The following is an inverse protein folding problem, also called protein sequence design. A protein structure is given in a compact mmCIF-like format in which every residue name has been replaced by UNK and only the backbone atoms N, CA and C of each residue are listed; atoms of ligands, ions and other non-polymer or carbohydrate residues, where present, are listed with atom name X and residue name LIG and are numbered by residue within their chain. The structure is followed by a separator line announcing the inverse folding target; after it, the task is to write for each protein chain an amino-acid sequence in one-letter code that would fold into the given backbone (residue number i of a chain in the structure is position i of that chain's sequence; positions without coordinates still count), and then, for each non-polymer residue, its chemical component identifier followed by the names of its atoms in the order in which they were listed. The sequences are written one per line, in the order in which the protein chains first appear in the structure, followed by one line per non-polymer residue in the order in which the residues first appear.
data_IF_285304277392
#
_entry.id   IF_285304277392
#
_cell.length_a   1.000
_cell.length_b   1.000
_cell.length_c   1.000
_cell.angle_alpha   90.00
_cell.angle_beta   90.00
_cell.angle_gamma   90.00
#
_symmetry.space_group_name_H-M   'P 1'
#
loop_
_entity.id
_entity.type
_entity.pdbx_description
1 polymer ?
#
# COMPACT_ATOMS: atom_id res chain seq x y z
N UNK A 1 -5.14 -15.53 27.29
CA UNK A 1 -6.47 -14.51 27.66
C UNK A 1 -7.43 -15.40 28.21
N UNK A 2 -7.62 -16.74 28.19
CA UNK A 2 -8.78 -17.44 29.27
C UNK A 2 -8.18 -17.17 30.74
N UNK A 3 -7.02 -17.53 31.61
CA UNK A 3 -6.77 -17.83 32.96
C UNK A 3 -7.13 -16.37 33.49
N UNK A 4 -7.01 -15.44 32.93
CA UNK A 4 -7.31 -14.45 33.52
C UNK A 4 -9.06 -14.07 33.66
N UNK A 5 -9.46 -14.36 32.45
CA UNK A 5 -11.01 -13.90 32.36
C UNK A 5 -12.00 -14.98 33.38
N UNK A 6 -11.29 -16.48 33.91
CA UNK A 6 -11.65 -17.46 34.86
C UNK A 6 -11.40 -16.64 36.12
N UNK A 7 -9.74 -15.94 36.34
CA UNK A 7 -9.86 -15.46 37.49
C UNK A 7 -10.88 -14.48 37.61
N UNK A 8 -11.21 -13.42 37.13
CA UNK A 8 -12.22 -12.58 37.25
C UNK A 8 -13.36 -12.78 37.73
N UNK A 9 -14.21 -13.90 36.84
CA UNK A 9 -15.45 -14.41 37.43
C UNK A 9 -15.43 -14.88 38.48
N UNK A 10 -14.64 -16.03 38.43
CA UNK A 10 -14.53 -16.74 40.08
C UNK A 10 -14.48 -14.62 41.28
N UNK A 11 -13.99 -14.37 41.00
CA UNK A 11 -13.53 -13.07 41.93
C UNK A 11 -14.99 -12.32 42.07
N UNK A 12 -15.68 -11.96 40.86
CA UNK A 12 -17.36 -11.41 41.11
C UNK A 12 -18.24 -12.37 41.70
N UNK A 13 -17.43 -13.75 41.30
CA UNK A 13 -18.88 -14.74 42.33
C UNK A 13 -18.45 -14.76 43.56
N UNK A 14 -17.56 -14.84 44.33
CA UNK A 14 -17.15 -14.57 45.06
C UNK A 14 -17.46 -12.95 46.38
N UNK A 15 -17.31 -12.33 45.39
CA UNK A 15 -17.87 -10.80 46.00
C UNK A 15 -19.88 -10.92 46.41
N UNK A 16 -20.01 -11.47 45.15
CA UNK A 16 -22.04 -11.34 44.86
C UNK A 16 -22.03 -12.51 46.52
N UNK A 17 -21.39 -13.43 46.70
CA UNK A 17 -21.69 -14.42 47.47
C UNK A 17 -21.50 -13.60 48.88
N UNK A 18 -20.51 -12.75 48.89
CA UNK A 18 -20.51 -12.11 50.75
C UNK A 18 -21.27 -10.80 50.64
N UNK A 19 -21.44 -9.90 49.65
CA UNK A 19 -22.68 -8.90 49.45
C UNK A 19 -23.85 -9.69 49.81
N UNK A 20 -24.35 -10.83 49.56
CA UNK A 20 -26.05 -11.40 49.54
C UNK A 20 -25.95 -11.84 50.91
N UNK A 21 -24.65 -12.70 51.47
CA UNK A 21 -24.57 -13.06 53.03
C UNK A 21 -24.61 -12.05 54.10
N UNK A 22 -24.02 -10.83 53.57
CA UNK A 22 -24.48 -9.43 54.85
C UNK A 22 -25.58 -9.57 54.64
N UNK A 23 -26.27 -9.06 53.47
CA UNK A 23 -27.68 -8.68 53.15
C UNK A 23 -29.01 -10.04 54.00
N UNK A 24 -28.43 -11.65 53.96
CA UNK A 24 -28.96 -12.40 54.65
C UNK A 24 -28.99 -12.54 56.16
N UNK A 25 -27.60 -12.17 56.61
CA UNK A 25 -27.37 -11.97 57.73
C UNK A 25 -27.89 -10.70 58.53
N UNK A 26 -28.27 -10.17 58.13
CA UNK A 26 -28.75 -8.66 58.70
C UNK A 26 -30.01 -8.64 58.75
N UNK A 27 -30.74 -9.35 57.56
CA UNK A 27 -32.11 -9.50 57.59
C UNK A 27 -32.82 -10.77 58.63
N UNK A 28 -31.69 -11.31 58.82
CA UNK A 28 -32.06 -12.39 59.65
C UNK A 28 -31.96 -12.31 61.37
N UNK A 29 -30.98 -11.13 61.36
CA UNK A 29 -30.91 -10.73 62.99
C UNK A 29 -32.15 -9.27 63.14
N UNK A 30 -32.62 -8.65 61.41
CA UNK A 30 -33.83 -7.91 61.66
C UNK A 30 -35.05 -8.81 62.13
N UNK A 31 -35.44 -9.95 61.63
CA UNK A 31 -36.37 -11.33 62.06
C UNK A 31 -36.29 -11.54 63.39
N UNK A 32 -35.44 -12.19 63.70
CA UNK A 32 -35.11 -12.34 65.22
C UNK A 32 -35.27 -11.46 66.26
N UNK A 33 -34.86 -10.01 65.96
CA UNK A 33 -35.38 -9.47 67.05
C UNK A 33 -36.78 -8.71 66.65
N UNK A 34 -37.10 -9.13 65.66
CA UNK A 34 -38.64 -8.29 65.66
C UNK A 34 -39.71 -9.66 66.44
N UNK A 35 -39.21 -10.58 66.77
CA UNK A 35 -39.98 -12.00 67.08
C UNK A 35 -39.92 -12.07 68.80
N UNK A 36 -38.78 -11.23 68.96
CA UNK A 36 -38.16 -11.62 70.67
C UNK A 36 -38.67 -9.99 71.16
N UNK A 37 -39.73 -10.31 71.94
CA UNK A 37 -39.82 -8.69 72.98
C UNK A 37 -39.20 -8.68 74.09
N UNK A 38 -38.71 -7.46 74.34
CA UNK A 38 -38.57 -7.27 75.95
C UNK A 38 -36.48 -6.37 75.98
N UNK A 39 -36.17 -4.81 75.42
CA UNK A 39 -34.99 -4.81 76.07
C UNK A 39 -34.61 -3.04 75.19
N UNK A 40 -34.34 -2.13 75.72
CA UNK A 40 -33.91 -0.75 74.84
C UNK A 40 -32.44 -1.33 74.08
N UNK A 41 -31.78 -1.82 74.68
CA UNK A 41 -30.66 -2.64 74.11
C UNK A 41 -30.91 -3.82 72.42
N UNK A 42 -32.31 -4.56 72.68
CA UNK A 42 -32.90 -5.44 71.52
C UNK A 42 -33.25 -4.54 70.46
N UNK A 43 -34.32 -3.47 70.66
CA UNK A 43 -34.51 -2.07 70.11
C UNK A 43 -33.75 -1.26 69.27
N UNK A 44 -32.26 -1.17 69.81
CA UNK A 44 -31.42 -0.84 69.20
C UNK A 44 -30.63 -1.58 67.95
N UNK A 45 -30.46 -2.72 68.42
CA UNK A 45 -30.05 -3.85 67.18
C UNK A 45 -30.59 -3.95 66.27
N UNK A 46 -32.39 -3.93 66.53
CA UNK A 46 -33.12 -3.88 65.46
C UNK A 46 -33.36 -3.20 64.84
N UNK A 47 -32.96 -1.60 65.17
CA UNK A 47 -33.09 -0.73 64.71
C UNK A 47 -32.15 -0.28 63.78
N UNK A 48 -30.59 -0.69 63.83
CA UNK A 48 -29.69 -0.95 63.08
C UNK A 48 -29.64 -2.05 62.11
N UNK A 49 -30.62 -3.11 62.23
CA UNK A 49 -30.16 -3.98 61.35
C UNK A 49 -31.34 -3.95 60.17
N UNK A 50 -32.23 -3.08 60.84
CA UNK A 50 -33.62 -2.71 59.99
C UNK A 50 -32.97 -1.63 58.66
N UNK A 51 -31.72 -0.34 59.00
CA UNK A 51 -31.54 0.71 58.53
C UNK A 51 -30.44 0.05 57.79
N UNK A 52 -29.45 -1.31 58.32
CA UNK A 52 -28.50 -1.89 57.68
C UNK A 52 -29.09 -2.82 56.15
N UNK A 53 -30.47 -3.38 56.62
CA UNK A 53 -31.23 -4.19 55.87
C UNK A 53 -31.68 -3.43 54.34
N UNK A 54 -32.48 -2.38 54.94
CA UNK A 54 -32.49 -1.00 53.96
C UNK A 54 -31.75 -0.15 53.02
N UNK A 55 -30.45 -0.19 53.58
CA UNK A 55 -29.18 0.43 53.52
C UNK A 55 -28.51 -1.04 51.93
N UNK A 56 -28.56 -2.02 52.24
CA UNK A 56 -28.26 -3.15 51.54
C UNK A 56 -28.85 -3.37 50.12
N UNK A 57 -30.49 -3.43 50.32
CA UNK A 57 -31.43 -3.43 49.54
C UNK A 57 -31.27 -1.99 48.55
N UNK A 58 -31.47 -1.17 48.99
CA UNK A 58 -30.82 0.42 47.77
C UNK A 58 -29.87 0.41 46.88
N UNK A 59 -28.95 -0.22 47.85
CA UNK A 59 -27.44 -0.50 47.22
C UNK A 59 -27.63 -1.40 45.73
N UNK A 60 -28.18 -2.55 46.41
CA UNK A 60 -28.30 -4.10 45.53
C UNK A 60 -29.46 -3.00 44.37
N UNK A 61 -30.25 -2.46 44.47
CA UNK A 61 -31.24 -1.69 43.72
C UNK A 61 -30.43 -1.19 42.52
N UNK A 62 -30.08 0.18 43.08
CA UNK A 62 -28.60 0.71 42.22
C UNK A 62 -27.53 -0.11 41.85
N UNK A 63 -26.46 -1.08 42.35
CA UNK A 63 -25.95 -1.76 41.01
C UNK A 63 -26.86 -2.33 40.20
N UNK A 64 -27.84 -3.18 40.39
CA UNK A 64 -28.52 -3.93 39.75
C UNK A 64 -29.27 -2.93 38.52
N UNK A 65 -29.88 -2.12 38.86
CA UNK A 65 -30.24 -0.97 38.03
C UNK A 65 -29.13 -0.33 36.92
N UNK A 66 -27.70 -0.58 37.28
CA UNK A 66 -26.85 -0.27 36.21
C UNK A 66 -26.68 -0.75 35.45
N UNK A 67 -26.47 -2.21 35.61
CA UNK A 67 -26.43 -3.22 34.47
C UNK A 67 -27.26 -3.83 33.60
N UNK A 68 -28.64 -4.17 34.62
CA UNK A 68 -29.82 -5.22 34.00
C UNK A 68 -31.24 -4.01 34.58
N UNK A 69 -32.31 -4.67 34.35
CA UNK A 69 -33.48 -4.63 34.41
C UNK A 69 -33.43 -5.59 36.39
N UNK A 70 -34.19 -4.90 37.46
CA UNK A 70 -34.24 -5.51 38.75
C UNK A 70 -35.44 -6.05 38.48
N UNK A 71 -35.42 -7.44 39.15
CA UNK A 71 -36.41 -8.52 38.74
C UNK A 71 -37.46 -8.89 37.43
N UNK A 72 -36.18 -8.38 36.43
CA UNK A 72 -37.12 -8.23 35.32
C UNK A 72 -38.17 -7.22 35.38
N UNK A 73 -38.59 -6.10 35.74
CA UNK A 73 -39.67 -5.64 36.11
C UNK A 73 -39.14 -4.15 35.40
N UNK A 74 -39.65 -3.96 33.98
CA UNK A 74 -39.93 -2.59 33.24
C UNK A 74 -39.80 -0.80 33.98
N UNK A 75 -38.78 -0.81 34.99
CA UNK A 75 -38.92 0.26 36.12
C UNK A 75 -37.71 1.57 35.17
N UNK A 76 -38.90 2.58 34.96
CA UNK A 76 -37.64 3.60 34.29
C UNK A 76 -36.02 3.94 34.93
N UNK A 77 -35.61 4.09 33.89
CA UNK A 77 -34.13 4.44 34.55
C UNK A 77 -33.14 3.25 34.96
N UNK A 78 -33.39 2.10 34.03
CA UNK A 78 -32.79 0.69 34.94
C UNK A 78 -31.93 0.66 33.94
N UNK A 79 -30.86 -0.34 33.46
CA UNK A 79 -30.24 -1.04 32.69
C UNK A 79 -29.39 -0.19 32.05
N UNK A 80 -29.21 1.11 32.78
CA UNK A 80 -28.39 2.61 32.45
C UNK A 80 -27.47 2.16 31.29
N UNK A 81 -26.75 1.16 31.48
CA UNK A 81 -25.35 0.67 30.52
C UNK A 81 -25.70 0.55 28.99
N UNK A 82 -26.55 -0.32 29.28
CA UNK A 82 -27.43 -1.20 27.76
C UNK A 82 -28.01 0.06 27.01
N UNK A 83 -28.65 1.05 27.70
CA UNK A 83 -29.46 1.58 27.47
C UNK A 83 -28.67 2.70 26.69
N UNK A 84 -27.76 3.23 27.35
CA UNK A 84 -26.63 4.54 27.29
C UNK A 84 -25.66 3.63 26.16
N UNK A 85 -25.69 2.57 25.73
CA UNK A 85 -24.43 1.68 25.08
C UNK A 85 -23.80 2.41 23.70
N UNK A 86 -24.89 3.37 22.91
CA UNK A 86 -24.70 4.30 21.80
C UNK A 86 -23.77 5.49 22.02
N UNK A 87 -24.45 6.21 23.18
CA UNK A 87 -23.70 6.93 23.82
C UNK A 87 -22.42 7.21 24.22
N UNK A 88 -22.25 5.54 24.85
CA UNK A 88 -20.37 5.58 25.06
C UNK A 88 -19.60 5.55 23.99
N UNK A 89 -19.83 4.53 23.22
CA UNK A 89 -19.64 4.38 21.94
C UNK A 89 -18.91 5.68 21.20
N UNK A 90 -19.81 6.91 21.03
CA UNK A 90 -19.61 8.23 20.56
C UNK A 90 -18.67 8.68 21.69
N UNK A 91 -18.76 8.75 22.83
CA UNK A 91 -17.56 9.29 23.18
C UNK A 91 -16.16 8.68 22.82
N UNK A 92 -16.43 7.56 23.97
CA UNK A 92 -14.76 6.62 23.37
C UNK A 92 -14.59 7.25 21.59
N UNK A 93 -15.12 7.26 21.12
CA UNK A 93 -14.54 7.64 19.54
C UNK A 93 -14.14 9.22 19.99
N UNK A 94 -15.15 10.06 20.10
CA UNK A 94 -14.49 11.18 20.49
C UNK A 94 -13.10 11.58 21.13
N UNK A 95 -13.16 10.95 22.58
CA UNK A 95 -12.00 11.07 23.31
C UNK A 95 -10.91 10.25 22.46
N UNK A 96 -10.87 8.98 21.73
CA UNK A 96 -9.56 8.57 20.91
C UNK A 96 -9.07 9.49 20.15
N UNK A 97 -9.91 10.16 18.99
CA UNK A 97 -9.62 10.89 18.44
C UNK A 97 -9.20 12.32 18.97
N UNK A 98 -9.53 12.82 20.05
CA UNK A 98 -9.41 14.06 20.14
C UNK A 98 -7.61 14.10 21.16
N UNK A 99 -7.78 12.55 21.81
CA UNK A 99 -6.79 12.77 23.27
C UNK A 99 -5.34 11.67 22.61
N UNK A 100 -5.67 10.68 21.57
CA UNK A 100 -4.74 10.01 21.17
C UNK A 100 -3.97 10.29 19.96
N UNK A 101 -5.02 10.46 19.26
CA UNK A 101 -5.00 10.87 17.58
C UNK A 101 -5.07 12.14 16.87
N UNK A 102 -4.90 13.23 18.02
CA UNK A 102 -4.87 14.58 17.32
C UNK A 102 -3.80 14.40 16.74
N UNK A 103 -3.58 15.73 15.98
CA UNK A 103 -2.49 16.08 15.83
C UNK A 103 -0.95 16.43 16.09
N UNK A 104 -0.92 16.90 17.27
CA UNK A 104 0.47 17.50 18.47
C UNK A 104 0.52 16.16 18.85
N UNK A 105 -0.38 15.31 19.31
CA UNK A 105 0.14 13.89 19.68
C UNK A 105 0.69 13.20 18.51
N UNK A 106 0.51 12.49 17.59
CA UNK A 106 0.89 12.28 16.35
C UNK A 106 2.35 12.27 16.26
N UNK A 107 2.27 14.07 16.10
CA UNK A 107 3.82 14.63 15.86
C UNK A 107 5.05 14.55 16.78
N UNK A 108 4.53 14.65 18.45
CA UNK A 108 5.06 14.52 19.60
C UNK A 108 5.70 12.96 19.49
N UNK A 109 4.78 12.10 18.82
CA UNK A 109 5.29 10.43 18.49
C UNK A 109 6.35 10.65 17.74
N UNK A 110 6.30 11.25 16.77
CA UNK A 110 7.54 10.88 15.33
C UNK A 110 8.35 11.32 16.02
N UNK A 111 8.60 12.79 16.33
CA UNK A 111 9.51 13.11 17.29
C UNK A 111 10.38 12.42 18.48
N UNK A 112 9.45 11.68 19.25
CA UNK A 112 10.12 10.96 19.99
C UNK A 112 10.88 9.67 19.42
N UNK A 113 10.84 9.08 18.59
CA UNK A 113 10.89 7.82 17.58
C UNK A 113 11.63 7.69 16.86
N UNK A 114 12.06 8.69 16.34
CA UNK A 114 12.82 9.03 15.16
C UNK A 114 12.87 7.63 14.26
N UNK A 115 11.49 8.07 13.07
CA UNK A 115 10.82 7.04 12.38
C UNK A 115 12.33 6.54 11.40
N UNK A 116 13.45 7.31 11.16
CA UNK A 116 14.16 7.46 10.33
C UNK A 116 14.91 6.57 10.59
N UNK A 117 15.75 6.66 11.85
CA UNK A 117 16.67 6.06 12.53
C UNK A 117 16.13 4.47 13.06
N UNK A 118 14.73 3.92 13.21
CA UNK A 118 14.22 2.40 13.59
C UNK A 118 14.28 2.04 12.28
N UNK A 119 14.11 3.10 10.75
CA UNK A 119 13.67 1.95 9.36
C UNK A 119 15.32 1.94 9.29
N UNK A 120 16.14 2.72 9.37
CA UNK A 120 17.41 2.52 9.01
C UNK A 120 18.41 1.10 9.62
N UNK A 121 17.94 1.50 11.00
CA UNK A 121 18.06 -0.09 11.78
C UNK A 121 17.58 -1.02 11.37
N UNK A 122 16.07 -1.04 11.13
CA UNK A 122 15.29 -2.47 10.51
C UNK A 122 15.95 -2.96 9.34
N UNK A 123 16.38 -2.10 8.43
CA UNK A 123 16.99 -2.04 7.10
C UNK A 123 18.46 -3.08 6.89
N UNK A 124 19.22 -2.54 7.85
CA UNK A 124 20.50 -2.75 8.08
C UNK A 124 20.69 -4.34 8.88
N UNK A 125 19.71 -4.70 9.57
CA UNK A 125 19.32 -5.56 10.38
C UNK A 125 19.41 -6.93 9.34
N UNK A 126 20.48 -8.44 9.47
CA UNK A 126 20.52 -9.30 9.25
C UNK A 126 19.10 -9.65 8.70
N UNK A 127 18.95 -9.77 7.32
CA UNK A 127 17.62 -11.31 6.94
C UNK A 127 16.04 -10.30 6.58
N UNK A 128 16.38 -8.80 7.12
CA UNK A 128 15.36 -7.85 7.05
C UNK A 128 15.31 -7.14 5.12
N UNK A 129 16.28 -6.95 5.26
CA UNK A 129 15.85 -6.30 3.37
C UNK A 129 15.55 -7.60 2.72
N UNK A 130 16.39 -9.15 3.05
CA UNK A 130 15.53 -9.64 2.19
C UNK A 130 14.01 -10.03 2.66
N UNK A 131 13.58 -9.78 3.97
CA UNK A 131 12.09 -10.14 4.38
C UNK A 131 11.39 -8.70 3.47
N UNK A 132 11.60 -7.55 3.15
CA UNK A 132 11.08 -6.85 2.31
C UNK A 132 11.14 -7.17 1.13
N UNK A 133 12.25 -7.54 0.36
CA UNK A 133 11.84 -8.19 -1.09
C UNK A 133 11.20 -9.76 -1.43
N UNK A 134 10.99 -10.54 -0.16
CA UNK A 134 9.95 -11.66 -0.26
C UNK A 134 8.15 -10.86 -0.28
N UNK A 135 8.54 -9.78 0.91
CA UNK A 135 7.00 -9.17 0.88
C UNK A 135 6.39 -8.35 -0.36
N UNK A 136 7.68 -8.11 -0.77
CA UNK A 136 7.23 -7.11 -2.51
C UNK A 136 6.69 -7.82 -3.32
N UNK A 137 7.41 -9.15 -3.85
CA UNK A 137 7.34 -9.92 -3.88
C UNK A 137 5.60 -10.80 -4.19
N UNK A 138 5.36 -11.13 -2.87
CA UNK A 138 3.90 -11.68 -2.92
C UNK A 138 3.01 -10.17 -2.73
N UNK A 139 3.05 -9.40 -2.87
CA UNK A 139 2.37 -7.83 -2.91
C UNK A 139 2.05 -7.80 -4.42
N UNK A 140 3.54 -7.89 -5.41
CA UNK A 140 3.34 -7.92 -6.84
C UNK A 140 2.67 -9.07 -7.09
N UNK A 141 2.86 -10.20 -6.76
CA UNK A 141 2.16 -11.50 -7.46
C UNK A 141 0.43 -11.20 -7.10
N UNK A 142 0.18 -10.86 -6.04
CA UNK A 142 -1.71 -10.60 -5.69
C UNK A 142 -2.06 -10.03 -6.45
N UNK A 143 -1.36 -8.83 -6.22
CA UNK A 143 -1.40 -7.59 -7.70
C UNK A 143 -1.58 -7.81 -8.87
N UNK A 144 -0.48 -8.58 -9.45
CA UNK A 144 -0.26 -9.47 -10.86
C UNK A 144 -1.75 -10.26 -11.41
N UNK A 145 -1.98 -11.28 -9.81
CA UNK A 145 -3.17 -11.94 -10.47
C UNK A 145 -4.65 -11.01 -9.74
N UNK A 146 -5.08 -9.78 -9.42
CA UNK A 146 -6.05 -9.41 -9.54
C UNK A 146 -6.55 -8.27 -11.02
N UNK A 147 -5.20 -8.41 -11.67
CA UNK A 147 -5.20 -7.36 -12.65
C UNK A 147 -5.88 -8.48 -14.06
N UNK A 148 -6.71 -8.22 -14.00
CA UNK A 148 -7.81 -8.79 -15.36
C UNK A 148 -6.83 -8.45 -16.71
N UNK A 149 -6.68 -9.81 -17.16
CA UNK A 149 -5.87 -9.66 -18.83
C UNK A 149 -6.43 -8.66 -19.93
N UNK A 150 -7.68 -9.09 -19.94
CA UNK A 150 -8.55 -8.02 -21.30
C UNK A 150 -8.39 -6.75 -20.69
N UNK A 151 -8.31 -6.05 -19.51
CA UNK A 151 -8.55 -4.55 -19.04
C UNK A 151 -7.18 -4.23 -20.12
N UNK A 152 -5.90 -4.93 -18.96
CA UNK A 152 -4.62 -4.47 -19.20
C UNK A 152 -4.14 -4.51 -20.73
N UNK A 153 -4.70 -5.67 -21.72
CA UNK A 153 -4.20 -6.16 -22.62
C UNK A 153 -4.84 -4.42 -24.21
N UNK A 154 -5.76 -3.99 -23.59
CA UNK A 154 -7.50 -2.85 -24.00
C UNK A 154 -5.97 -1.76 -23.83
N UNK A 155 -5.85 -1.40 -22.70
CA UNK A 155 -5.15 -0.23 -22.20
C UNK A 155 -3.33 -0.52 -22.42
N UNK A 156 -2.95 -1.35 -22.73
CA UNK A 156 -1.36 -1.41 -23.86
C UNK A 156 -1.91 -1.41 -25.03
N UNK A 157 -2.29 -1.73 -26.08
CA UNK A 157 -2.52 -1.59 -26.85
C UNK A 157 -3.35 0.02 -27.19
N UNK A 158 -4.37 0.56 -26.50
CA UNK A 158 -4.54 2.30 -26.41
C UNK A 158 -3.29 3.02 -26.08
N UNK A 159 -2.72 2.77 -25.40
CA UNK A 159 -1.17 3.00 -24.96
C UNK A 159 -0.28 3.15 -26.48
N UNK A 160 0.00 2.07 -26.81
CA UNK A 160 0.79 1.89 -27.71
C UNK A 160 0.50 2.47 -28.92
N UNK A 161 -0.98 2.74 -29.48
CA UNK A 161 -1.27 3.62 -30.45
C UNK A 161 -0.96 4.83 -30.12
N UNK A 162 -1.64 5.50 -29.04
CA UNK A 162 -1.44 6.87 -28.57
C UNK A 162 -0.10 7.27 -28.64
N UNK A 163 1.03 6.51 -28.38
CA UNK A 163 2.48 6.51 -27.99
C UNK A 163 3.31 6.96 -29.62
N UNK A 164 2.47 5.70 -30.32
CA UNK A 164 3.21 5.79 -32.16
C UNK A 164 2.07 6.80 -32.74
N UNK A 165 1.03 7.38 -32.10
CA UNK A 165 0.09 8.52 -32.04
C UNK A 165 0.91 10.00 -32.12
N UNK A 166 2.07 9.88 -31.13
CA UNK A 166 2.54 11.65 -30.74
C UNK A 166 3.79 11.62 -31.63
N UNK A 167 4.50 10.21 -31.90
CA UNK A 167 5.41 10.02 -32.78
C UNK A 167 5.26 10.76 -34.41
N UNK A 168 6.43 11.82 -34.64
CA UNK A 168 6.39 12.11 -36.13
C UNK A 168 7.39 11.40 -36.85
N UNK A 169 6.92 10.11 -37.28
CA UNK A 169 8.15 9.30 -37.78
C UNK A 169 9.70 9.85 -38.78
N UNK A 170 9.16 11.15 -39.87
CA UNK A 170 9.93 11.36 -40.36
C UNK A 170 10.80 12.09 -39.69
N UNK A 171 10.61 12.43 -38.67
CA UNK A 171 11.20 13.26 -37.70
C UNK A 171 12.36 12.43 -36.82
N UNK A 172 11.43 11.74 -36.34
CA UNK A 172 12.13 10.84 -35.68
C UNK A 172 13.11 9.63 -36.47
N UNK A 173 13.21 9.35 -37.40
CA UNK A 173 14.44 8.79 -38.15
C UNK A 173 15.32 9.65 -38.68
N UNK A 174 14.68 10.92 -38.91
CA UNK A 174 15.90 12.01 -38.86
C UNK A 174 16.92 12.20 -38.05
N UNK A 175 15.91 11.85 -36.23
CA UNK A 175 17.28 12.18 -35.79
C UNK A 175 17.97 11.12 -35.41
N UNK A 176 17.45 9.57 -35.35
CA UNK A 176 18.31 8.78 -35.55
C UNK A 176 19.37 8.58 -36.34
N UNK A 177 18.83 8.85 -37.56
CA UNK A 177 20.16 8.79 -39.08
C UNK A 177 21.00 10.22 -38.55
N UNK A 178 20.74 11.02 -37.85
CA UNK A 178 21.64 12.25 -37.51
C UNK A 178 22.32 11.84 -36.58
N UNK A 179 22.20 11.19 -35.54
CA UNK A 179 22.94 10.18 -34.64
C UNK A 179 24.08 9.52 -34.98
N UNK A 180 23.24 8.49 -35.80
CA UNK A 180 24.21 7.68 -35.92
C UNK A 180 25.56 7.90 -37.30
N UNK A 181 25.06 9.41 -37.77
CA UNK A 181 26.27 10.24 -38.70
C UNK A 181 26.66 10.87 -38.16
N UNK A 182 26.46 11.23 -37.00
CA UNK A 182 27.19 12.84 -36.35
C UNK A 182 28.77 11.91 -35.69
N UNK A 183 29.94 12.73 -36.02
CA UNK A 183 31.32 12.31 -36.21
C UNK A 183 31.24 11.56 -36.85
N UNK A 184 30.61 11.22 -38.54
CA UNK A 184 31.14 10.59 -39.54
C UNK A 184 31.10 9.00 -39.46
N UNK A 185 30.47 8.32 -38.01
CA UNK A 185 30.31 6.97 -37.94
C UNK A 185 29.37 6.05 -39.32
N UNK A 186 28.87 7.12 -39.73
CA UNK A 186 28.16 6.25 -40.64
C UNK A 186 28.98 5.40 -42.16
N UNK A 187 30.67 6.16 -42.07
CA UNK A 187 31.52 5.48 -42.70
C UNK A 187 32.09 4.51 -42.93
N UNK A 188 31.81 4.24 -41.33
CA UNK A 188 32.37 2.95 -40.96
C UNK A 188 31.12 1.85 -41.18
N UNK A 189 30.02 1.87 -41.31
CA UNK A 189 28.63 1.29 -42.01
C UNK A 189 29.27 1.44 -43.66
N UNK A 190 29.24 2.40 -43.59
CA UNK A 190 30.01 2.16 -45.36
C UNK A 190 31.36 1.56 -45.79
N UNK A 191 32.10 1.04 -44.59
CA UNK A 191 33.12 0.68 -44.87
C UNK A 191 33.19 -1.35 -45.05
N UNK A 192 31.94 -1.79 -44.26
CA UNK A 192 31.83 -2.69 -44.00
C UNK A 192 30.95 -3.36 -45.05
N UNK A 193 29.79 -2.18 -45.32
CA UNK A 193 28.89 -2.39 -46.99
C UNK A 193 30.01 -2.87 -47.84
N UNK A 194 31.49 -1.55 -48.27
CA UNK A 194 31.85 -1.58 -49.41
C UNK A 194 32.70 -3.19 -49.58
N UNK A 195 33.39 -3.52 -47.78
CA UNK A 195 33.91 -4.59 -47.82
C UNK A 195 33.21 -6.15 -48.39
N UNK A 196 31.86 -6.09 -47.87
CA UNK A 196 30.94 -7.03 -48.31
C UNK A 196 30.79 -7.02 -49.89
N UNK A 197 30.30 -6.13 -50.56
CA UNK A 197 30.11 -5.54 -52.00
C UNK A 197 31.23 -6.11 -52.43
N UNK A 198 32.41 -5.91 -52.42
CA UNK A 198 33.80 -6.70 -52.90
C UNK A 198 33.99 -7.92 -52.64
N UNK A 199 33.42 -8.60 -51.65
CA UNK A 199 33.92 -9.76 -51.62
C UNK A 199 32.30 -10.62 -52.09
N UNK A 200 31.70 -9.72 -52.59
CA UNK A 200 30.29 -10.71 -53.36
C UNK A 200 31.03 -10.49 -55.17
N UNK A 201 31.50 -9.13 -55.48
CA UNK A 201 32.31 -8.99 -56.38
C UNK A 201 33.35 -10.19 -56.82
N UNK A 202 34.19 -10.19 -56.05
CA UNK A 202 35.49 -11.41 -56.29
C UNK A 202 34.68 -12.66 -56.64
N UNK A 203 33.58 -12.79 -56.09
CA UNK A 203 32.80 -14.08 -56.72
C UNK A 203 32.65 -14.31 -58.09
N UNK A 204 33.20 -15.33 -58.62
CA UNK A 204 33.28 -15.37 -60.19
C UNK A 204 31.72 -15.81 -60.51
N UNK A 205 31.04 -15.81 -59.93
CA UNK A 205 29.80 -16.20 -60.91
C UNK A 205 28.91 -15.10 -60.70
N UNK A 206 29.27 -13.99 -59.81
CA UNK A 206 28.47 -12.36 -59.58
C UNK A 206 29.03 -11.87 -60.55
N UNK A 207 30.36 -11.79 -60.55
CA UNK A 207 31.39 -10.76 -61.98
C UNK A 207 30.97 -11.27 -63.11
N UNK A 208 30.46 -12.62 -63.61
CA UNK A 208 29.91 -13.34 -65.01
C UNK A 208 28.54 -11.88 -64.92
N UNK A 209 27.79 -12.58 -63.60
CA UNK A 209 26.46 -12.04 -63.45
C UNK A 209 26.49 -10.12 -64.00
N UNK A 210 27.32 -9.44 -63.72
CA UNK A 210 27.17 -8.15 -63.28
C UNK A 210 27.57 -7.38 -64.70
N UNK A 211 28.66 -8.37 -65.54
CA UNK A 211 29.48 -8.32 -66.52
C UNK A 211 28.14 -8.31 -67.81
N UNK A 212 27.52 -9.49 -67.89
CA UNK A 212 26.43 -9.62 -68.41
C UNK A 212 25.41 -8.94 -68.74
N UNK A 213 25.01 -8.36 -67.16
CA UNK A 213 24.10 -6.96 -67.00
C UNK A 213 24.02 -5.70 -67.37
N UNK A 214 25.41 -5.44 -67.37
CA UNK A 214 26.17 -3.97 -68.05
C UNK A 214 25.66 -3.97 -69.44
N UNK A 215 26.08 -5.35 -70.15
CA UNK A 215 25.91 -5.46 -71.58
C UNK A 215 24.46 -5.46 -72.06
N UNK A 216 23.86 -6.21 -70.72
CA UNK A 216 22.40 -6.56 -70.92
C UNK A 216 21.48 -4.77 -71.38
N UNK A 217 22.29 -4.14 -69.97
CA UNK A 217 21.82 -2.89 -70.36
C UNK A 217 22.21 -1.62 -71.17
N UNK A 218 23.42 -1.75 -71.44
CA UNK A 218 23.85 -1.13 -72.53
C UNK A 218 23.16 -1.44 -74.15
N UNK A 219 22.90 -2.76 -74.28
CA UNK A 219 21.97 -3.06 -75.17
C UNK A 219 20.37 -2.31 -75.16
N UNK A 220 19.90 -2.36 -73.93
CA UNK A 220 18.72 -1.67 -73.66
C UNK A 220 18.51 -0.24 -73.73
N UNK A 221 19.02 0.51 -73.28
CA UNK A 221 19.34 2.27 -72.90
C UNK A 221 19.87 2.64 -73.74
N UNK A 222 20.72 2.31 -74.50
CA UNK A 222 21.69 2.72 -75.50
C UNK A 222 22.53 2.53 -76.47
N UNK A 223 21.13 1.54 -77.26
CA UNK A 223 21.23 1.29 -78.49
C UNK A 223 21.77 1.88 -79.66
N UNK A 224 22.40 3.49 -79.60
CA UNK A 224 23.08 3.94 -80.60
C UNK A 224 24.54 3.61 -80.71
N UNK A 225 24.96 3.84 -78.96
CA UNK A 225 26.23 3.74 -78.77
C UNK A 225 27.06 2.26 -78.69
N UNK A 226 25.88 0.92 -79.01
CA UNK A 226 26.35 -0.17 -79.25
C UNK A 226 26.83 0.00 -80.60
N UNK A 227 26.22 0.52 -81.17
CA UNK A 227 26.78 0.13 -83.21
C UNK A 227 28.17 1.30 -82.96
N UNK A 228 28.29 2.09 -82.55
CA UNK A 228 29.74 2.46 -82.59
C UNK A 228 30.94 1.99 -81.88
N UNK A 229 30.61 1.08 -80.63
CA UNK A 229 31.69 -0.04 -80.15
C UNK A 229 32.14 -1.26 -80.97
N UNK A 230 33.49 -1.19 -80.73
CA UNK A 230 33.94 -2.38 -81.41
C UNK A 230 33.54 -3.69 -80.65
N UNK A 231 32.26 -4.87 -81.35
CA UNK A 231 32.16 -5.69 -80.84
C UNK A 231 33.32 -6.66 -79.62
N UNK A 232 34.61 -6.35 -79.77
CA UNK A 232 35.65 -6.36 -78.42
C UNK A 232 34.73 -5.95 -77.20
N UNK A 233 34.62 -5.13 -77.23
CA UNK A 233 34.26 -4.60 -76.07
C UNK A 233 32.91 -4.74 -75.43
N UNK A 234 31.93 -5.42 -76.10
CA UNK A 234 30.62 -5.47 -76.14
C UNK A 234 30.51 -7.41 -75.86
N UNK A 235 31.65 -7.85 -76.09
CA UNK A 235 32.15 -8.83 -75.69
C UNK A 235 32.94 -9.38 -74.01
N UNK A 236 32.51 -10.88 -74.06
CA UNK A 236 33.30 -11.19 -72.36
C UNK A 236 34.51 -10.43 -71.57
N UNK A 237 35.28 -9.89 -72.71
CA UNK A 237 36.30 -9.57 -72.78
C UNK A 237 35.90 -7.77 -71.91
N UNK A 238 35.71 -6.83 -72.18
CA UNK A 238 35.55 -5.92 -72.23
C UNK A 238 34.07 -5.69 -71.03
N UNK A 239 33.36 -6.69 -71.15
CA UNK A 239 32.26 -6.58 -69.85
C UNK A 239 33.32 -7.16 -68.46
N UNK A 240 34.15 -8.13 -68.43
CA UNK A 240 35.07 -8.71 -67.93
C UNK A 240 35.78 -7.35 -67.10
N UNK A 241 36.26 -6.74 -68.35
CA UNK A 241 37.49 -5.35 -67.73
C UNK A 241 36.23 -4.47 -66.95
N UNK A 242 35.13 -3.87 -67.41
CA UNK A 242 34.17 -2.98 -66.96
C UNK A 242 34.04 -3.49 -65.11
N UNK A 243 33.72 -4.82 -64.77
CA UNK A 243 33.38 -5.50 -63.79
C UNK A 243 34.69 -5.27 -62.93
N UNK A 244 35.78 -5.84 -63.38
CA UNK A 244 37.60 -5.49 -62.78
C UNK A 244 37.73 -3.57 -62.37
N UNK A 245 37.04 -2.96 -63.46
CA UNK A 245 36.92 -1.61 -63.11
C UNK A 245 36.70 -0.84 -62.20
N UNK A 246 34.91 -1.77 -61.87
CA UNK A 246 34.24 -1.28 -60.42
C UNK A 246 34.62 -2.19 -59.35
N UNK A 247 35.25 -3.10 -59.68
CA UNK A 247 36.10 -3.08 -58.78
C UNK A 247 37.13 -2.81 -58.07
N UNK A 248 37.85 -2.10 -58.96
CA UNK A 248 39.42 -1.25 -58.55
C UNK A 248 38.34 -0.13 -57.84
N UNK A 249 37.41 0.34 -58.30
CA UNK A 249 37.32 1.41 -57.97
C UNK A 249 36.47 1.58 -56.70
N UNK A 250 36.05 0.56 -56.34
CA UNK A 250 35.25 0.29 -54.81
C UNK A 250 36.28 0.11 -53.98
N UNK A 251 37.48 -0.92 -54.47
CA UNK A 251 38.38 -0.90 -53.67
C UNK A 251 39.67 0.11 -52.97
N UNK A 252 39.19 0.58 -54.29
CA UNK A 252 40.30 2.81 -53.67
C UNK A 252 39.31 3.59 -52.86
N UNK A 253 37.65 3.28 -53.54
CA UNK A 253 36.85 4.30 -52.74
C UNK A 253 36.65 3.64 -50.89
N UNK A 254 37.45 2.39 -50.76
CA UNK A 254 37.46 1.49 -49.16
C UNK A 254 38.54 1.69 -48.72
N UNK A 255 39.74 1.83 -49.49
CA UNK A 255 40.79 2.52 -48.74
C UNK A 255 41.48 3.71 -48.40
N UNK A 256 40.69 4.69 -49.42
CA UNK A 256 41.07 5.87 -48.99
C UNK A 256 39.34 6.76 -48.48
N UNK A 257 40.02 6.93 -47.41
CA UNK A 257 39.05 7.70 -46.18
C UNK A 257 38.18 9.11 -47.16
N UNK A 258 39.67 10.06 -47.52
CA UNK A 258 39.23 11.18 -48.60
C UNK A 258 38.62 11.21 -49.98
N UNK A 259 38.19 9.94 -50.50
CA UNK A 259 37.97 9.61 -51.67
C UNK A 259 36.87 10.68 -52.25
N UNK A 260 36.60 11.18 -53.36
CA UNK A 260 35.77 12.26 -53.44
C UNK A 260 34.21 11.48 -53.29
N UNK A 261 33.87 10.19 -53.92
CA UNK A 261 33.04 9.27 -53.63
C UNK A 261 32.28 9.26 -52.26
N UNK A 262 32.82 9.04 -50.98
CA UNK A 262 32.92 9.00 -49.54
C UNK A 262 31.99 10.52 -49.57
N UNK A 263 33.27 11.75 -49.61
CA UNK A 263 32.54 13.06 -49.63
C UNK A 263 30.73 13.34 -50.20
N UNK A 264 30.69 13.05 -51.49
CA UNK A 264 29.51 12.69 -52.06
C UNK A 264 28.63 12.05 -51.44
N UNK A 265 28.73 10.57 -50.68
CA UNK A 265 27.84 9.93 -50.18
C UNK A 265 27.63 10.82 -48.61
N UNK A 266 28.13 11.56 -47.96
CA UNK A 266 28.45 12.45 -46.73
C UNK A 266 26.99 13.27 -46.66
N UNK A 267 27.41 13.94 -47.84
CA UNK A 267 26.53 15.16 -48.61
C UNK A 267 25.21 14.64 -48.46
N UNK A 268 25.37 13.52 -49.38
CA UNK A 268 24.00 12.80 -49.92
C UNK A 268 23.25 12.27 -48.56
N UNK A 269 23.74 11.98 -47.96
CA UNK A 269 23.18 11.45 -46.48
C UNK A 269 22.43 12.81 -45.78
N UNK A 270 23.63 13.85 -45.70
CA UNK A 270 23.31 14.84 -44.44
C UNK A 270 21.92 15.97 -45.27
N UNK A 271 21.63 15.41 -46.87
CA UNK A 271 20.87 16.10 -47.16
C UNK A 271 19.62 15.40 -47.19
N UNK A 272 19.43 13.82 -47.19
CA UNK A 272 18.25 13.14 -46.79
C UNK A 272 17.91 13.21 -45.86
N UNK A 273 18.66 13.45 -44.61
CA UNK A 273 18.38 13.81 -42.94
C UNK A 273 17.81 15.46 -43.42
N UNK A 274 18.06 16.23 -43.87
CA UNK A 274 17.54 17.12 -43.70
C UNK A 274 16.11 17.26 -44.96
N UNK A 275 16.03 16.78 -46.02
CA UNK A 275 15.07 15.93 -46.21
C UNK A 275 13.55 15.89 -45.04
N UNK A 276 14.18 14.48 -44.74
CA UNK A 276 13.01 13.96 -44.14
C UNK A 276 12.34 15.00 -42.73
N UNK A 277 13.45 15.90 -42.53
CA UNK A 277 12.93 16.93 -41.59
C UNK A 277 11.45 18.09 -41.70
N UNK A 278 11.91 18.80 -43.09
CA UNK A 278 11.42 19.60 -44.08
C UNK A 278 10.76 19.40 -45.01
N UNK A 279 10.76 18.15 -45.44
CA UNK A 279 10.02 18.12 -46.77
C UNK A 279 8.65 17.57 -46.72
N UNK A 280 7.60 18.11 -47.18
CA UNK A 280 6.44 17.64 -46.82
C UNK A 280 6.23 16.24 -47.92
N UNK A 281 6.89 15.72 -48.76
CA UNK A 281 6.43 14.30 -49.13
C UNK A 281 6.84 13.10 -48.28
N UNK A 282 7.89 12.99 -47.28
CA UNK A 282 8.68 12.73 -46.57
C UNK A 282 7.74 12.74 -45.21
N UNK A 283 6.87 14.17 -44.96
CA UNK A 283 6.23 14.03 -43.83
C UNK A 283 5.21 12.89 -44.35
N UNK A 284 4.28 13.01 -45.81
CA UNK A 284 3.07 12.58 -45.68
C UNK A 284 3.58 10.67 -45.73
N UNK A 285 4.80 10.07 -46.24
CA UNK A 285 5.31 9.04 -45.95
C UNK A 285 5.80 8.37 -44.65
N UNK A 286 5.97 9.11 -43.54
CA UNK A 286 6.20 9.18 -42.19
C UNK A 286 4.96 9.06 -41.63
N UNK A 287 3.85 9.81 -41.91
CA UNK A 287 2.26 9.42 -41.59
C UNK A 287 1.47 8.14 -42.26
N UNK A 288 2.04 7.70 -43.18
CA UNK A 288 1.64 6.58 -43.92
C UNK A 288 2.15 5.36 -43.56
N UNK A 289 3.42 5.45 -42.84
CA UNK A 289 4.16 4.71 -41.75
C UNK A 289 4.01 4.24 -40.74
N UNK A 290 3.21 5.71 -39.87
CA UNK A 290 2.47 5.82 -38.56
C UNK A 290 1.14 5.14 -38.67
N UNK A 291 0.64 5.58 -40.09
CA UNK A 291 -1.10 4.65 -40.11
C UNK A 291 -0.93 3.75 -40.27
N UNK A 292 0.12 2.85 -41.06
CA UNK A 292 0.12 1.39 -40.91
C UNK A 292 0.30 0.83 -39.51
N UNK A 293 1.13 1.36 -38.80
CA UNK A 293 1.65 0.86 -37.08
C UNK A 293 0.60 0.85 -36.62
N UNK A 294 -0.37 2.12 -36.38
CA UNK A 294 -1.66 2.27 -35.71
C UNK A 294 -2.67 1.26 -36.22
N UNK A 295 -2.47 0.73 -37.32
CA UNK A 295 -4.22 0.31 -38.18
C UNK A 295 -3.79 -1.17 -38.22
N UNK A 296 -2.53 -1.77 -38.23
CA UNK A 296 -1.78 -2.92 -38.89
C UNK A 296 -2.22 -3.92 -37.96
N UNK A 297 -2.94 -4.98 -38.06
CA UNK A 297 -3.16 -6.05 -36.96
C UNK A 297 -2.05 -7.04 -36.63
N UNK A 298 -0.80 -6.90 -37.17
CA UNK A 298 0.17 -8.22 -36.82
C UNK A 298 0.97 -7.04 -35.95
N UNK A 299 1.11 -5.47 -35.58
CA UNK A 299 1.78 -5.00 -34.97
C UNK A 299 0.61 -5.48 -33.27
N UNK A 300 -0.34 -5.06 -33.40
CA UNK A 300 -1.04 -5.03 -32.50
C UNK A 300 -1.49 -6.51 -31.63
N UNK A 301 -0.87 -7.89 -32.49
CA UNK A 301 -0.57 -9.39 -32.11
C UNK A 301 0.58 -9.13 -31.80
N UNK A 302 1.62 -8.70 -32.14
CA UNK A 302 3.00 -8.45 -31.32
C UNK A 302 3.22 -8.44 -29.90
N UNK A 303 2.82 -6.70 -29.53
CA UNK A 303 2.49 -5.84 -28.29
C UNK A 303 1.29 -6.80 -27.52
N UNK A 304 0.52 -7.69 -28.16
CA UNK A 304 -0.39 -8.50 -26.69
C UNK A 304 1.01 -9.89 -26.69
N UNK A 305 1.70 -10.27 -27.98
CA UNK A 305 2.61 -11.50 -27.01
C UNK A 305 3.74 -11.00 -26.36
N UNK A 306 4.08 -9.82 -26.51
CA UNK A 306 4.90 -9.18 -26.15
C UNK A 306 4.62 -8.71 -24.46
N UNK A 307 3.38 -8.67 -24.27
CA UNK A 307 2.45 -8.39 -23.16
C UNK A 307 2.87 -9.58 -22.26
N UNK A 308 1.96 -10.86 -22.56
CA UNK A 308 2.18 -12.23 -22.04
C UNK A 308 2.90 -12.92 -21.86
N UNK A 309 4.66 -12.74 -22.60
CA UNK A 309 5.38 -13.13 -22.60
C UNK A 309 6.39 -12.17 -21.40
N UNK A 310 6.05 -10.68 -21.14
CA UNK A 310 6.65 -10.39 -20.19
C UNK A 310 5.92 -10.52 -18.45
N UNK A 311 4.46 -10.80 -18.98
CA UNK A 311 3.51 -11.27 -18.00
C UNK A 311 3.78 -12.19 -17.33
N UNK A 312 4.35 -13.88 -17.96
CA UNK A 312 4.49 -15.15 -17.86
C UNK A 312 5.91 -14.82 -17.06
N UNK A 313 7.06 -14.15 -18.03
CA UNK A 313 8.26 -14.06 -17.08
C UNK A 313 8.34 -13.58 -15.68
N UNK A 314 7.39 -12.60 -15.37
CA UNK A 314 7.34 -12.08 -14.18
C UNK A 314 6.44 -12.79 -13.06
N UNK A 315 6.02 -13.43 -13.67
CA UNK A 315 4.75 -14.90 -12.81
C UNK A 315 5.85 -16.06 -12.04
N UNK A 316 6.68 -16.09 -13.07
CA UNK A 316 7.97 -16.91 -13.06
C UNK A 316 8.56 -16.08 -11.86
N UNK A 317 9.13 -15.33 -11.98
CA UNK A 317 10.23 -14.92 -11.08
C UNK A 317 9.81 -14.64 -9.68
N UNK A 318 7.85 -14.04 -9.43
CA UNK A 318 7.46 -13.96 -8.69
C UNK A 318 7.41 -15.03 -7.76
N UNK A 319 7.03 -16.27 -8.38
CA UNK A 319 6.93 -17.64 -7.52
C UNK A 319 8.49 -18.17 -7.24
N UNK A 320 9.44 -17.39 -7.94
CA UNK A 320 10.68 -18.45 -7.40
C UNK A 320 10.82 -17.76 -5.75
N UNK A 321 11.85 -18.89 -5.40
CA UNK A 321 12.06 -18.80 -4.04
C UNK A 321 13.76 -17.54 -4.24
N UNK A 322 13.66 -17.55 -5.42
CA UNK A 322 15.35 -16.86 -5.49
C UNK A 322 14.87 -15.41 -6.73
N UNK A 323 13.81 -15.04 -6.39
CA UNK A 323 13.34 -14.13 -7.48
C UNK A 323 14.13 -13.23 -7.03
N UNK A 324 14.58 -12.53 -8.61
CA UNK A 324 15.00 -11.43 -8.68
C UNK A 324 14.27 -9.96 -8.20
N UNK A 325 13.17 -9.93 -8.56
CA UNK A 325 12.62 -8.41 -8.02
C UNK A 325 12.92 -8.68 -6.27
N UNK A 326 12.80 -10.16 -5.35
CA UNK A 326 12.79 -9.73 -4.29
C UNK A 326 14.22 -9.64 -3.89
N UNK A 327 15.24 -9.88 -4.94
CA UNK A 327 16.94 -9.26 -4.38
C UNK A 327 16.95 -7.82 -4.68
N UNK A 328 16.63 -7.60 -6.20
CA UNK A 328 16.35 -5.99 -6.23
C UNK A 328 15.96 -5.10 -5.08
N UNK A 329 14.88 -6.08 -5.10
CA UNK A 329 13.51 -4.89 -3.73
C UNK A 329 14.76 -5.17 -2.12
N UNK A 330 15.41 -6.14 -1.94
CA UNK A 330 16.36 -6.05 -1.01
C UNK A 330 17.63 -5.48 -1.10
N UNK A 331 18.00 -5.10 -1.99
CA UNK A 331 19.60 -4.51 -2.30
C UNK A 331 18.95 -3.09 -2.13
N UNK A 332 18.40 -2.53 -2.72
CA UNK A 332 17.93 -1.07 -2.69
C UNK A 332 16.96 -0.63 -0.98
N UNK A 333 16.64 -1.60 -0.44
CA UNK A 333 16.06 -1.62 1.00
C UNK A 333 17.61 -1.37 1.93
N UNK A 334 18.19 -2.16 1.68
CA UNK A 334 19.76 -2.08 2.24
C UNK A 334 20.35 -0.73 1.78
N UNK A 335 20.63 -0.22 0.45
CA UNK A 335 21.25 0.84 0.13
C UNK A 335 20.34 1.96 1.27
N UNK A 336 18.80 1.87 1.00
CA UNK A 336 18.71 2.86 1.94
C UNK A 336 18.59 2.76 3.29
N UNK A 337 18.89 1.97 3.60
CA UNK A 337 18.87 1.58 5.28
C UNK A 337 20.49 2.73 5.53
N UNK A 338 21.33 2.04 4.72
CA UNK A 338 22.22 2.10 4.95
C UNK A 338 23.12 3.48 5.02
N UNK A 339 22.18 4.46 3.48
CA UNK A 339 21.99 5.95 3.15
C UNK A 339 21.68 6.14 4.55
N UNK A 340 20.26 6.45 4.90
CA UNK A 340 19.83 6.83 6.38
C UNK A 340 20.29 6.44 7.58
N UNK A 341 21.38 5.18 7.99
CA UNK A 341 22.26 4.85 9.07
C UNK A 341 23.30 6.21 8.49
N UNK A 342 24.09 6.37 7.66
CA UNK A 342 24.95 7.07 7.31
C UNK A 342 25.20 8.96 7.30
N UNK A 343 23.70 9.18 6.95
CA UNK A 343 23.40 10.52 6.73
C UNK A 343 22.89 10.66 7.59
N UNK A 344 23.04 11.98 8.59
CA UNK A 344 22.40 12.81 9.67
C UNK A 344 21.11 13.99 9.30
N UNK A 345 21.74 14.43 8.08
CA UNK A 345 20.64 15.31 6.90
C UNK A 345 19.60 14.43 6.79
N UNK A 346 20.37 13.78 5.61
CA UNK A 346 18.97 13.09 5.57
C UNK A 346 17.68 12.10 6.07
N UNK A 347 18.42 11.67 7.19
CA UNK A 347 17.19 11.21 8.51
C UNK A 347 16.36 12.49 9.08
N UNK A 348 17.11 13.79 9.30
CA UNK A 348 15.95 15.25 9.32
C UNK A 348 15.06 15.20 8.37
N UNK A 349 15.08 15.24 7.20
CA UNK A 349 14.70 15.19 5.98
C UNK A 349 13.41 14.41 5.69
N UNK A 350 13.70 13.45 6.39
CA UNK A 350 12.66 12.00 5.98
C UNK A 350 11.86 12.48 7.29
N UNK A 351 12.44 12.39 8.42
CA UNK A 351 11.09 12.91 9.43
C UNK A 351 10.34 14.16 9.63
N UNK A 352 10.90 15.32 8.93
CA UNK A 352 10.46 16.34 8.18
C UNK A 352 9.62 16.66 7.29
N UNK A 353 9.50 15.53 6.56
CA UNK A 353 8.62 14.94 5.69
C UNK A 353 7.96 14.10 6.22
N UNK A 354 7.95 13.05 6.75
CA UNK A 354 6.88 12.48 7.48
C UNK A 354 5.95 13.38 8.74
N UNK A 355 6.58 14.27 9.46
CA UNK A 355 5.98 15.16 10.01
C UNK A 355 4.44 15.62 9.37
N UNK A 356 5.17 16.56 8.01
CA UNK A 356 4.40 17.42 7.12
C UNK A 356 3.24 16.23 6.36
N UNK A 357 3.35 14.71 6.20
CA UNK A 357 2.19 14.01 5.82
C UNK A 357 1.36 13.71 6.99
N UNK A 358 1.47 13.41 8.02
CA UNK A 358 0.74 12.97 9.43
C UNK A 358 -0.02 14.24 9.64
N UNK A 359 0.46 15.41 9.48
CA UNK A 359 0.07 16.41 9.60
C UNK A 359 -1.34 17.21 8.22
N UNK A 360 -1.25 16.73 7.10
CA UNK A 360 -1.69 16.65 6.49
C UNK A 360 -3.03 15.47 6.20
N UNK A 361 -2.67 14.05 6.97
CA UNK A 361 -3.25 12.91 6.78
C UNK A 361 -3.83 12.70 8.41
N UNK A 362 -3.15 13.17 9.18
CA UNK A 362 -4.17 12.92 10.23
C UNK A 362 -5.50 13.23 11.10
N UNK A 363 -6.09 14.39 10.47
CA UNK A 363 -7.41 14.59 10.55
C UNK A 363 -8.03 13.51 9.97
N UNK A 364 -7.75 13.26 8.83
CA UNK A 364 -8.98 12.10 8.01
C UNK A 364 -8.87 10.64 8.68
N UNK A 365 -7.47 10.18 8.93
CA UNK A 365 -7.65 8.88 9.74
C UNK A 365 -8.13 9.36 11.13
N UNK A 366 -7.95 10.09 12.24
CA UNK A 366 -8.36 10.20 12.84
C UNK A 366 -10.10 9.92 13.17
N UNK A 367 -10.77 10.84 11.91
CA UNK A 367 -12.17 11.32 11.89
C UNK A 367 -12.68 9.27 11.37
N UNK A 368 -11.64 8.67 10.28
CA UNK A 368 -12.18 7.05 10.35
C UNK A 368 -11.88 6.35 11.08
N UNK A 369 -11.18 6.32 11.98
CA UNK A 369 -11.05 5.60 13.49
C UNK A 369 -11.99 5.86 14.06
N UNK A 370 -11.97 7.27 14.85
CA UNK A 370 -13.25 7.15 15.67
C UNK A 370 -14.86 6.84 14.97
N UNK A 371 -15.12 7.10 13.56
CA UNK A 371 -16.39 6.59 13.28
C UNK A 371 -15.85 5.09 13.38
N UNK A 372 -15.15 4.42 12.94
CA UNK A 372 -14.75 2.78 12.74
C UNK A 372 -15.15 2.17 14.87
N UNK A 373 -14.72 3.16 15.58
CA UNK A 373 -14.77 2.59 16.63
C UNK A 373 -16.70 2.84 16.96
N UNK A 374 -17.19 4.17 16.56
CA UNK A 374 -18.64 4.51 17.10
C UNK A 374 -19.49 2.92 16.90
N UNK A 375 -19.51 2.46 15.20
CA UNK A 375 -20.11 1.62 14.45
C UNK A 375 -19.71 0.31 15.15
N UNK A 376 -18.51 -0.18 15.46
CA UNK A 376 -18.26 -1.06 16.33
C UNK A 376 -18.61 -1.31 17.47
N UNK A 377 -18.82 -0.08 18.43
CA UNK A 377 -19.78 -0.36 19.44
C UNK A 377 -20.97 -0.59 19.89
N UNK A 378 -21.70 0.24 18.46
CA UNK A 378 -22.78 0.22 18.02
C UNK A 378 -23.13 -1.29 17.54
N UNK A 379 -22.74 -2.15 17.06
CA UNK A 379 -22.54 -3.36 16.64
C UNK A 379 -22.27 -4.82 17.53
N UNK A 380 -22.30 -4.21 18.91
CA UNK A 380 -21.73 -5.23 20.13
C UNK A 380 -23.34 -5.18 20.62
N UNK A 381 -23.70 -6.65 20.68
CA UNK A 381 -24.76 -7.02 21.70
C UNK A 381 -24.32 -6.11 23.45
N UNK A 382 -26.17 -5.65 23.59
CA UNK A 382 -25.66 -4.41 24.82
C UNK A 382 -25.54 -5.63 26.11
N UNK A 383 -26.13 -7.09 25.84
CA UNK A 383 -26.14 -8.12 26.98
C UNK A 383 -24.68 -8.38 26.86
N UNK A 384 -23.86 -8.29 26.41
CA UNK A 384 -22.28 -8.77 25.68
C UNK A 384 -21.70 -7.63 26.29
N UNK A 385 -21.71 -6.84 26.17
CA UNK A 385 -20.87 -5.39 26.59
C UNK A 385 -21.47 -5.58 27.99
N UNK A 386 -22.62 -5.21 28.26
CA UNK A 386 -22.93 -5.02 30.25
C UNK A 386 -22.03 -6.26 30.85
N UNK A 387 -22.35 -7.39 30.42
CA UNK A 387 -21.54 -8.75 30.90
C UNK A 387 -19.89 -8.31 30.84
N UNK A 388 -19.49 -7.80 29.90
CA UNK A 388 -17.55 -7.64 29.81
C UNK A 388 -17.49 -6.42 30.74
N UNK A 389 -18.44 -5.39 31.11
CA UNK A 389 -18.26 -3.99 31.70
C UNK A 389 -18.72 -4.49 33.54
N UNK A 390 -19.90 -5.32 33.52
CA UNK A 390 -20.06 -6.44 34.66
C UNK A 390 -18.97 -6.95 35.28
N UNK A 391 -18.18 -7.76 34.42
CA UNK A 391 -16.69 -8.68 35.20
C UNK A 391 -15.74 -8.26 35.22
N UNK A 392 -15.64 -6.66 34.60
CA UNK A 392 -14.54 -5.86 35.25
C UNK A 392 -14.49 -4.74 36.35
N UNK A 393 -15.83 -4.46 36.45
CA UNK A 393 -15.65 -3.43 37.43
C UNK A 393 -16.98 -4.03 38.47
N UNK A 394 -17.48 -4.96 38.32
CA UNK A 394 -18.95 -5.67 39.42
C UNK A 394 -18.31 -6.29 40.65
N UNK A 395 -16.80 -6.25 40.99
CA UNK A 395 -16.51 -6.51 42.21
C UNK A 395 -16.14 -5.85 42.95
N UNK A 396 -15.89 -4.63 42.59
CA UNK A 396 -15.60 -2.84 43.37
C UNK A 396 -17.36 -2.29 43.87
N UNK A 397 -18.13 -2.83 42.70
CA UNK A 397 -19.57 -2.48 42.87
C UNK A 397 -20.06 -3.29 44.29
N UNK A 398 -19.70 -4.03 43.88
CA UNK A 398 -20.12 -5.46 45.37
C UNK A 398 -19.36 -4.47 46.81
N UNK A 399 -18.77 -4.20 46.87
CA UNK A 399 -18.28 -3.45 48.10
C UNK A 399 -18.93 -1.86 48.42
N UNK A 400 -19.51 -1.32 47.66
CA UNK A 400 -20.49 -0.40 47.63
C UNK A 400 -22.13 -0.88 48.38
N UNK A 401 -22.51 -1.88 47.97
CA UNK A 401 -23.31 -2.61 48.80
C UNK A 401 -22.87 -3.06 50.52
N UNK A 402 -21.85 -4.05 50.23
CA UNK A 402 -21.38 -3.62 51.86
C UNK A 402 -21.32 -2.88 52.69
N UNK A 403 -20.47 -2.23 51.91
CA UNK A 403 -20.19 -0.38 52.74
C UNK A 403 -21.70 0.12 53.09
N UNK A 404 -22.59 -0.07 52.17
CA UNK A 404 -24.09 0.54 52.49
C UNK A 404 -24.81 0.17 53.66
N UNK A 405 -24.37 -1.39 53.37
CA UNK A 405 -25.08 -2.44 55.16
C UNK A 405 -24.62 -1.88 56.29
N UNK A 406 -22.61 -1.40 56.38
CA UNK A 406 -22.37 -1.11 57.66
C UNK A 406 -23.04 0.11 57.90
N UNK A 407 -22.93 1.18 56.61
CA UNK A 407 -23.50 2.84 57.20
C UNK A 407 -24.45 2.75 57.23
N UNK A 408 -25.39 2.09 56.32
CA UNK A 408 -26.67 1.94 56.94
C UNK A 408 -27.10 1.55 58.47
N UNK A 409 -26.52 0.54 58.89
CA UNK A 409 -26.89 0.51 60.56
C UNK A 409 -26.25 0.95 61.54
N UNK A 410 -24.89 2.19 61.02
CA UNK A 410 -24.71 3.20 61.95
C UNK A 410 -25.28 4.01 62.15
N UNK A 411 -25.88 4.64 60.62
CA UNK A 411 -27.10 5.66 60.73
C UNK A 411 -28.54 4.57 61.42
N UNK A 412 -28.41 3.81 61.78
CA UNK A 412 -29.91 3.35 62.45
C UNK A 412 -29.54 3.30 63.58
N UNK A 413 -28.63 3.00 63.98
CA UNK A 413 -28.10 3.09 65.26
C UNK A 413 -27.96 4.54 66.03
N UNK A 414 -27.78 6.03 64.98
CA UNK A 414 -27.21 6.77 65.52
C UNK A 414 -28.78 7.09 66.08
N UNK A 415 -29.17 7.16 64.83
CA UNK A 415 -31.51 7.28 65.20
C UNK A 415 -31.92 7.25 65.94
N UNK A 416 -31.60 5.47 66.17
CA UNK A 416 -31.95 5.04 67.42
C UNK A 416 -31.84 5.97 68.52
N UNK A 417 -30.57 6.14 68.91
CA UNK A 417 -30.24 6.77 70.23
C UNK A 417 -30.53 7.92 70.00
N UNK A 418 -30.60 8.95 68.64
CA UNK A 418 -31.60 10.46 68.94
C UNK A 418 -32.94 10.27 69.30
N UNK A 419 -33.37 9.25 68.60
CA UNK A 419 -34.91 9.16 69.03
C UNK A 419 -35.31 8.37 70.49
N UNK A 420 -34.16 8.20 70.70
CA UNK A 420 -34.32 7.38 72.57
C UNK A 420 -34.07 8.28 73.66
N UNK A 421 -32.83 9.20 73.14
CA UNK A 421 -32.29 9.98 74.65
C UNK A 421 -33.39 10.10 75.35
N UNK A 422 -34.93 11.13 75.13
CA UNK A 422 -35.56 11.62 75.98
C UNK A 422 -36.25 10.08 76.80
N UNK A 423 -35.80 9.14 76.60
CA UNK A 423 -36.52 7.84 77.48
C UNK A 423 -35.28 7.23 77.88
N UNK A 424 -34.05 7.35 77.28
CA UNK A 424 -32.59 7.47 78.50
C UNK A 424 -32.57 8.61 79.66
N UNK A 425 -32.86 9.88 79.30
CA UNK A 425 -32.50 10.83 80.26
C UNK A 425 -33.92 10.35 81.29
N UNK A 426 -34.83 9.97 81.25
CA UNK A 426 -35.98 9.50 82.02
C UNK A 426 -35.53 8.37 82.91
N UNK A 427 -35.13 7.64 82.16
CA UNK A 427 -34.39 6.28 83.00
C UNK A 427 -33.00 6.79 84.15
N UNK A 428 -32.52 7.74 83.63
CA UNK A 428 -31.11 7.63 84.59
C UNK A 428 -31.36 8.88 84.91
N UNK A 429 -32.29 9.78 85.12
CA UNK A 429 -32.89 10.96 86.04
C UNK A 429 -34.24 11.19 87.42
N UNK A 430 -34.78 9.52 86.79
CA UNK A 430 -36.11 9.15 87.57
C UNK A 430 -35.71 8.10 88.46
N UNK A 431 -34.65 8.09 88.90
CA UNK A 431 -34.33 6.73 90.09
C UNK A 431 -34.47 7.55 91.32
#
# INVERSE_FOLDING_TARGET
MKPEADSATLALRRAKRQALGLLLLVTAVFIATSVVERGLWLNAVKAMAEAAMVGALADWFAVVALFRRPLGLPIPHTAVIARNQARIGRNLATFVRDKFLDVPSLVSLIRRHDPAERLAQWLTAPGNAALLGHQATRLASAALETVQDAQVERFIHKAARALIGQVDMSRALAAVLDTLTHNGRHQALLDDVLAKLIELLQNEQTRTWVAQSIVAWLKKDHPRTEKLLPSDWLGDKGSALLARALESLMADVAANPQHALRAQFDIAVQRFIKRLRSDPEWARKGEEIRTWLQTDATVGGYVQTLWLDLRGALQRDLADADSVLARQVGKLGLWLGESLAGDAALRQSFNDRLERWVEGLAPDVSAFIAQHIEDTVRRWDAEEMTQLIELNIGKDLQYIRINGTVVGGLIGLLLFGVSHVGAMGRALWGG
#
